data_IF_439508903777
#
_entry.id   IF_439508903777
#
_cell.length_a   1.000
_cell.length_b   1.000
_cell.length_c   1.000
_cell.angle_alpha   90.00
_cell.angle_beta   90.00
_cell.angle_gamma   90.00
#
_symmetry.space_group_name_H-M   'P 1'
#
loop_
_entity.id
_entity.type
_entity.pdbx_description
1 polymer ?
#
# COMPACT_ATOMS: atom_id res chain seq x y z
N UNK A 1 -15.29 6.62 -10.64
CA UNK A 1 -13.91 7.19 -11.22
C UNK A 1 -13.84 8.37 -9.76
N UNK A 2 -13.07 8.47 -8.93
CA UNK A 2 -12.45 8.54 -7.76
C UNK A 2 -10.83 9.36 -7.97
N UNK A 3 -10.55 10.02 -9.50
CA UNK A 3 -9.59 10.22 -9.50
C UNK A 3 -9.00 11.58 -8.70
N UNK A 4 -10.22 12.19 -8.24
CA UNK A 4 -9.50 13.38 -7.45
C UNK A 4 -8.71 13.09 -6.29
N UNK A 5 -8.71 11.96 -5.54
CA UNK A 5 -8.97 11.78 -4.02
C UNK A 5 -6.93 11.73 -4.28
N UNK A 6 -6.62 10.20 -5.48
CA UNK A 6 -5.25 9.94 -5.53
C UNK A 6 -4.52 10.73 -5.95
N UNK A 7 -4.57 11.69 -6.39
CA UNK A 7 -3.67 13.16 -6.85
C UNK A 7 -2.94 13.63 -5.75
N UNK A 8 -4.38 13.99 -5.06
CA UNK A 8 -4.00 14.45 -3.74
C UNK A 8 -3.44 13.87 -2.56
N UNK A 9 -3.37 12.58 -2.45
CA UNK A 9 -2.60 11.70 -1.60
C UNK A 9 -1.23 11.98 -2.04
N UNK A 10 -0.92 11.57 -3.30
CA UNK A 10 0.61 11.74 -3.90
C UNK A 10 1.13 12.65 -3.96
N UNK A 11 0.62 14.19 -3.51
CA UNK A 11 1.03 15.42 -3.45
C UNK A 11 1.51 15.79 -1.91
N UNK A 12 0.53 14.82 -1.14
CA UNK A 12 0.49 15.28 0.62
C UNK A 12 2.45 14.18 0.51
N UNK A 13 2.21 13.18 0.20
CA UNK A 13 3.26 12.14 0.37
C UNK A 13 4.40 12.91 0.26
N UNK A 14 4.73 13.06 -1.34
CA UNK A 14 6.03 13.63 -1.82
C UNK A 14 5.97 14.94 -0.80
N UNK A 15 5.74 15.61 -0.34
CA UNK A 15 5.98 16.49 0.48
C UNK A 15 6.53 15.86 2.17
N UNK A 16 6.39 14.80 2.32
CA UNK A 16 6.39 14.41 3.57
C UNK A 16 7.42 13.40 3.92
N UNK A 17 7.37 12.43 2.23
CA UNK A 17 8.66 11.40 2.55
C UNK A 17 9.50 11.32 1.33
N UNK A 18 10.68 10.82 1.35
CA UNK A 18 11.57 11.39 0.25
C UNK A 18 11.17 10.09 -0.55
N UNK A 19 10.44 8.60 -0.12
CA UNK A 19 10.29 7.88 -0.96
C UNK A 19 9.09 7.15 -0.35
N UNK A 20 8.11 7.00 -1.05
CA UNK A 20 6.99 6.24 -1.02
C UNK A 20 6.39 5.41 -2.06
N UNK A 21 5.39 4.24 -1.61
CA UNK A 21 4.48 3.42 -2.18
C UNK A 21 3.13 3.56 -2.37
N UNK A 22 2.69 3.94 -3.15
CA UNK A 22 0.57 3.75 -2.93
C UNK A 22 0.26 3.00 -4.00
N UNK A 23 -0.16 1.85 -3.10
CA UNK A 23 -0.75 1.12 -3.35
C UNK A 23 -2.34 1.18 -3.22
N UNK A 24 -3.44 1.28 -4.47
CA UNK A 24 -4.30 1.50 -4.49
C UNK A 24 -5.77 -0.05 -5.44
N UNK A 25 -6.60 -0.21 -4.23
CA UNK A 25 -7.21 -1.12 -5.18
C UNK A 25 -9.16 -0.37 -5.28
N UNK A 26 -9.45 -0.63 -6.76
CA UNK A 26 -10.88 -0.41 -6.74
C UNK A 26 -11.60 -1.67 -6.32
N UNK A 27 -13.15 -1.24 -6.36
CA UNK A 27 -14.08 -2.49 -5.66
C UNK A 27 -13.82 -3.56 -6.72
N UNK A 28 -14.28 -4.71 -5.84
CA UNK A 28 -14.21 -6.09 -6.45
C UNK A 28 -15.01 -6.16 -7.71
N UNK A 29 -14.78 -6.27 -9.21
CA UNK A 29 -16.01 -6.56 -10.15
C UNK A 29 -17.13 -7.81 -10.07
N UNK A 30 -17.30 -7.87 -10.54
CA UNK A 30 -19.15 -8.96 -10.11
C UNK A 30 -18.76 -10.76 -9.97
N UNK A 31 -17.70 -10.85 -10.98
CA UNK A 31 -16.77 -11.87 -10.98
C UNK A 31 -15.56 -11.96 -10.27
N UNK A 32 -15.30 -10.98 -9.03
CA UNK A 32 -14.68 -11.39 -8.27
C UNK A 32 -13.11 -10.66 -8.32
N UNK A 33 -12.62 -10.07 -9.81
CA UNK A 33 -11.76 -9.49 -10.06
C UNK A 33 -11.16 -8.14 -9.29
N UNK A 34 -10.22 -7.77 -8.84
CA UNK A 34 -10.12 -6.97 -8.55
C UNK A 34 -8.95 -5.81 -9.32
N UNK A 35 -9.30 -4.50 -9.38
CA UNK A 35 -7.92 -3.61 -9.97
C UNK A 35 -6.95 -3.11 -9.28
N UNK A 36 -6.05 -3.34 -9.12
CA UNK A 36 -4.73 -2.76 -8.33
C UNK A 36 -3.91 -1.88 -9.37
N UNK A 37 -3.84 -0.72 -8.76
CA UNK A 37 -2.81 0.62 -9.28
C UNK A 37 -1.78 0.57 -8.26
N UNK A 38 -0.35 0.50 -8.20
CA UNK A 38 0.58 0.84 -7.41
C UNK A 38 1.65 2.10 -8.32
N UNK A 39 1.98 3.49 -7.70
CA UNK A 39 2.43 4.27 -7.76
C UNK A 39 3.70 4.40 -6.60
N UNK A 40 4.57 4.77 -7.20
CA UNK A 40 5.57 4.88 -6.51
C UNK A 40 6.78 6.26 -6.97
N UNK A 41 6.93 7.46 -5.81
CA UNK A 41 8.35 8.29 -5.66
C UNK A 41 9.34 7.84 -5.04
N UNK A 42 10.42 8.59 -5.68
CA UNK A 42 11.93 8.48 -4.74
C UNK A 42 12.51 7.15 -5.79
N UNK A 43 13.39 7.03 -5.03
CA UNK A 43 14.15 5.75 -5.14
C UNK A 43 14.23 4.47 -5.57
N UNK A 44 14.31 3.61 -6.67
CA UNK A 44 13.09 2.40 -6.85
C UNK A 44 13.94 1.49 -6.50
N UNK A 45 15.49 1.31 -6.14
CA UNK A 45 15.90 0.75 -4.50
C UNK A 45 15.04 0.67 -3.44
N UNK A 46 14.78 1.72 -3.27
CA UNK A 46 14.11 2.32 -1.74
C UNK A 46 12.52 1.76 -1.75
N UNK A 47 12.21 2.04 -2.77
CA UNK A 47 10.68 1.60 -3.27
C UNK A 47 10.39 0.41 -3.12
N UNK A 48 11.06 -0.85 -3.50
CA UNK A 48 11.16 -2.54 -3.71
C UNK A 48 11.42 -3.03 -2.29
N UNK A 49 12.72 -2.13 -1.78
CA UNK A 49 12.70 -2.34 -0.01
C UNK A 49 11.45 -2.43 0.44
N UNK A 50 10.60 -1.26 0.26
CA UNK A 50 10.00 -1.23 1.26
C UNK A 50 8.28 -1.98 0.89
N UNK A 51 8.04 -2.22 -0.80
CA UNK A 51 7.37 -3.37 -0.82
C UNK A 51 7.46 -4.89 -0.32
N UNK A 52 8.91 -5.15 -0.61
CA UNK A 52 9.39 -6.60 -0.02
C UNK A 52 8.89 -6.36 1.62
N UNK A 53 9.54 -5.58 2.42
CA UNK A 53 9.17 -5.74 3.71
C UNK A 53 7.73 -5.40 3.80
N UNK A 54 6.75 -4.80 3.27
CA UNK A 54 5.29 -4.90 3.46
C UNK A 54 5.04 -6.13 2.76
N UNK A 55 5.45 -6.98 2.12
CA UNK A 55 5.17 -8.27 2.25
C UNK A 55 5.09 -9.32 2.87
N UNK A 56 6.07 -9.38 3.39
CA UNK A 56 6.80 -10.27 4.72
C UNK A 56 6.28 -10.20 5.73
N UNK A 57 5.65 -8.86 6.20
CA UNK A 57 4.64 -8.55 7.04
C UNK A 57 3.43 -8.85 7.26
N UNK A 58 2.91 -8.75 5.79
CA UNK A 58 1.40 -9.69 5.39
C UNK A 58 1.90 -11.07 5.67
N UNK A 59 2.89 -11.61 5.17
CA UNK A 59 3.21 -12.89 4.94
C UNK A 59 3.13 -13.74 6.52
N UNK A 60 4.06 -13.00 7.17
CA UNK A 60 3.67 -13.40 8.61
C UNK A 60 2.03 -12.84 9.24
N UNK A 61 1.60 -11.71 9.06
CA UNK A 61 0.41 -12.50 10.16
C UNK A 61 -0.65 -12.80 9.41
N UNK A 62 -0.59 -13.58 8.02
CA UNK A 62 -1.43 -14.62 7.91
C UNK A 62 -1.69 -15.31 8.78
N UNK A 63 -0.21 -15.88 9.21
CA UNK A 63 -0.25 -17.55 9.90
C UNK A 63 -0.69 -16.67 11.18
N UNK A 64 -1.11 -16.04 12.02
CA UNK A 64 -1.76 -15.65 12.89
C UNK A 64 -3.14 -15.06 12.92
N UNK A 65 -4.01 -15.65 12.53
CA UNK A 65 -5.48 -15.81 12.21
C UNK A 65 -6.13 -15.52 13.41
N UNK A 66 -5.55 -15.25 14.19
CA UNK A 66 -6.56 -15.16 15.66
C UNK A 66 -6.32 -13.80 16.26
N UNK A 67 -5.66 -12.81 16.02
CA UNK A 67 -5.21 -11.62 16.76
C UNK A 67 -5.98 -10.57 16.01
N UNK A 68 -6.59 -10.17 16.80
CA UNK A 68 -7.94 -8.65 16.50
C UNK A 68 -7.28 -7.65 15.71
N UNK A 69 -5.79 -7.47 16.69
CA UNK A 69 -4.94 -6.30 15.98
C UNK A 69 -4.48 -6.29 14.95
N UNK A 70 -4.24 -7.26 14.03
CA UNK A 70 -3.86 -7.38 13.01
C UNK A 70 -4.07 -6.38 11.59
N UNK A 71 -5.45 -5.69 11.63
CA UNK A 71 -6.00 -5.09 11.15
C UNK A 71 -5.68 -2.94 11.29
N UNK A 72 -5.06 -3.25 12.28
CA UNK A 72 -4.57 -1.85 12.33
C UNK A 72 -3.10 -1.20 11.57
N UNK A 73 -3.28 -0.17 11.04
CA UNK A 73 -2.58 0.39 9.75
C UNK A 73 -1.28 0.35 10.78
N UNK A 74 0.28 -0.15 10.22
CA UNK A 74 1.36 -0.67 10.57
C UNK A 74 2.38 0.20 10.12
N UNK A 75 2.78 1.27 10.43
CA UNK A 75 3.88 2.09 9.59
C UNK A 75 5.06 1.52 10.08
N UNK A 76 5.83 0.78 8.79
CA UNK A 76 6.80 0.49 8.73
C UNK A 76 8.08 1.32 8.71
N UNK A 77 8.48 1.49 10.01
CA UNK A 77 9.71 2.68 10.08
C UNK A 77 11.07 1.93 9.67
#
# INVERSE_FOLDING_TARGET
>A
MNNGHSESLTKELGKKYPCYVLITCEPPTEDGHMQVNMTYEGDGVLASYLVKGAQDLIDQDIMDENDPEASALRLVK
#
